data_IF_120381646744
#
_entry.id   IF_120381646744
#
_cell.length_a   1.000
_cell.length_b   1.000
_cell.length_c   1.000
_cell.angle_alpha   90.00
_cell.angle_beta   90.00
_cell.angle_gamma   90.00
#
_symmetry.space_group_name_H-M   'P 1'
#
loop_
_entity.id
_entity.type
_entity.pdbx_description
1 polymer ?
#
# COMPACT_ATOMS: atom_id res chain seq x y z
N UNK A 1 14.07 19.17 4.70
CA UNK A 1 13.69 19.91 3.56
C UNK A 1 12.14 19.26 3.84
N UNK A 2 10.69 20.17 3.73
CA UNK A 2 9.72 19.62 3.85
C UNK A 2 9.13 19.47 2.33
N UNK A 3 9.20 18.68 1.49
CA UNK A 3 8.75 18.31 0.21
C UNK A 3 6.87 18.42 0.32
N UNK A 4 6.39 19.37 -0.48
CA UNK A 4 5.27 20.12 -0.56
C UNK A 4 4.27 19.24 -0.26
N UNK A 5 3.35 18.87 0.88
CA UNK A 5 2.50 17.70 0.89
C UNK A 5 1.60 18.28 -0.22
N UNK A 6 1.43 17.29 -1.02
CA UNK A 6 0.11 17.00 -1.72
C UNK A 6 -0.94 16.71 -0.30
N UNK A 7 -2.10 17.39 -0.73
CA UNK A 7 -2.80 17.35 0.05
C UNK A 7 -3.69 15.51 0.25
N UNK A 8 -3.02 14.70 0.45
CA UNK A 8 -3.19 13.67 1.38
C UNK A 8 -3.64 13.33 3.12
N UNK A 9 -4.26 12.43 3.00
CA UNK A 9 -4.36 11.85 4.27
C UNK A 9 -3.15 10.89 4.51
N UNK A 10 -2.88 10.85 5.55
CA UNK A 10 -1.77 9.46 6.06
C UNK A 10 -2.28 8.70 7.32
N UNK A 11 -2.55 8.44 7.00
CA UNK A 11 -2.84 6.95 8.14
C UNK A 11 -2.07 5.60 8.21
N UNK A 12 -2.51 4.74 9.00
CA UNK A 12 -2.39 3.41 9.14
C UNK A 12 -2.99 1.90 9.20
N UNK A 13 -4.45 3.11 8.56
CA UNK A 13 -5.98 1.87 8.73
C UNK A 13 -6.26 1.70 7.51
N UNK A 14 -6.05 0.76 6.71
CA UNK A 14 -6.29 0.29 5.18
C UNK A 14 -7.62 1.00 5.08
N UNK A 15 -8.05 1.18 3.48
CA UNK A 15 -9.25 1.80 3.60
C UNK A 15 -9.29 1.29 1.47
N UNK A 16 -10.48 0.96 1.22
CA UNK A 16 -10.84 0.71 0.28
C UNK A 16 -10.92 2.22 -0.64
N UNK A 17 -9.66 2.57 -1.87
CA UNK A 17 -9.00 3.54 -2.95
C UNK A 17 -8.40 3.86 -1.87
N UNK A 18 -7.53 3.95 -1.02
CA UNK A 18 -6.24 4.24 -0.80
C UNK A 18 -4.80 3.82 -1.36
N UNK A 19 -3.74 4.04 -1.66
CA UNK A 19 -2.69 3.95 -1.86
C UNK A 19 -1.96 3.51 -1.09
N UNK A 20 -1.45 2.45 -1.19
CA UNK A 20 -0.30 1.41 0.18
C UNK A 20 0.78 1.09 0.24
N UNK A 21 1.66 2.05 0.64
CA UNK A 21 3.22 2.05 0.65
C UNK A 21 3.70 1.02 1.08
N UNK A 22 4.36 0.56 1.02
CA UNK A 22 5.55 -0.63 1.46
C UNK A 22 6.94 -0.20 2.17
N UNK A 23 7.48 -0.15 3.44
CA UNK A 23 8.78 0.17 3.71
C UNK A 23 9.51 -0.71 3.06
N UNK A 24 11.05 -0.38 2.41
CA UNK A 24 12.00 -1.19 2.15
C UNK A 24 12.77 -2.39 2.57
N UNK A 25 12.08 -3.46 2.23
CA UNK A 25 12.62 -4.86 2.62
C UNK A 25 11.56 -5.47 3.70
N UNK A 26 10.36 -4.63 3.62
CA UNK A 26 8.93 -5.28 4.19
C UNK A 26 8.13 -6.54 2.99
N UNK A 27 7.44 -7.11 3.20
CA UNK A 27 6.90 -7.93 2.61
C UNK A 27 7.59 -8.14 0.89
N UNK A 28 8.48 -8.74 0.93
CA UNK A 28 9.53 -9.01 -0.09
C UNK A 28 9.90 -7.83 -1.29
N UNK A 29 9.95 -6.53 -0.60
CA UNK A 29 10.39 -5.56 -1.33
C UNK A 29 11.48 -4.94 -1.62
N UNK A 30 12.72 -4.33 -2.74
CA UNK A 30 13.19 -4.06 -2.81
C UNK A 30 13.64 -2.75 -1.26
N UNK A 31 15.16 -3.56 -0.53
CA UNK A 31 15.28 -2.40 0.36
C UNK A 31 15.66 -0.96 0.29
N UNK A 32 15.83 -0.53 -1.06
CA UNK A 32 15.97 0.36 -1.53
C UNK A 32 15.09 1.42 -1.46
N UNK A 33 14.23 0.96 -2.54
CA UNK A 33 12.43 1.61 -2.90
C UNK A 33 11.42 1.14 -2.58
N UNK A 34 11.29 0.18 -1.78
CA UNK A 34 10.25 -0.27 -0.93
C UNK A 34 8.95 -0.18 -1.91
N UNK A 35 7.76 -0.37 -2.09
CA UNK A 35 6.52 -0.60 -2.85
C UNK A 35 5.69 0.08 -2.89
N UNK A 36 4.28 0.21 -3.77
CA UNK A 36 3.36 0.72 -3.76
C UNK A 36 2.24 0.24 -4.46
N UNK A 37 0.94 -0.38 -4.03
CA UNK A 37 0.20 -1.25 -4.22
C UNK A 37 -1.35 -0.07 -3.72
N UNK A 38 -2.11 -0.26 -4.96
CA UNK A 38 -3.64 0.05 -4.72
C UNK A 38 -4.69 -0.57 -4.15
N UNK A 39 -5.12 -0.47 -2.71
CA UNK A 39 -6.26 -1.05 -2.17
C UNK A 39 -7.55 -1.26 -2.54
N UNK A 40 -7.92 -2.26 -3.56
CA UNK A 40 -9.01 -2.63 -3.84
C UNK A 40 -10.07 -2.66 -3.09
N UNK A 41 -9.81 -3.41 -1.57
CA UNK A 41 -11.12 -4.22 -1.13
C UNK A 41 -10.96 -4.41 0.66
N UNK A 42 -11.15 -3.64 1.41
CA UNK A 42 -11.44 -4.17 3.01
C UNK A 42 -12.07 -5.20 2.88
N UNK A 43 -11.68 -6.00 3.92
CA UNK A 43 -12.80 -7.14 4.59
C UNK A 43 -12.92 -7.09 5.62
N UNK A 44 -14.20 -7.34 6.44
CA UNK A 44 -14.63 -7.29 7.59
C UNK A 44 -13.51 -7.95 9.02
N UNK A 45 -12.57 -9.11 8.48
CA UNK A 45 -11.45 -9.62 9.43
C UNK A 45 -10.38 -8.71 9.17
N UNK A 46 -10.29 -7.61 8.94
CA UNK A 46 -9.16 -6.96 8.97
C UNK A 46 -8.42 -6.80 7.44
N UNK A 47 -7.89 -8.08 6.88
CA UNK A 47 -7.85 -8.45 5.91
C UNK A 47 -8.01 -7.30 4.87
N UNK A 48 -6.68 -7.81 3.71
CA UNK A 48 -7.71 -6.53 2.75
C UNK A 48 -6.69 -7.11 1.37
N UNK A 49 -7.57 -6.67 -0.18
CA UNK A 49 -7.24 -6.69 -1.01
C UNK A 49 -6.44 -6.04 -1.97
N UNK A 50 -4.86 -6.03 -2.82
CA UNK A 50 -4.30 -5.47 -3.50
C UNK A 50 -4.44 -5.32 -4.60
N UNK A 51 -4.63 -4.44 -5.66
CA UNK A 51 -3.75 -4.67 -6.92
C UNK A 51 -2.27 -3.87 -7.14
N UNK A 52 -1.30 -4.42 -7.58
CA UNK A 52 0.38 -4.11 -7.72
C UNK A 52 0.58 -4.59 -9.29
N UNK A 53 1.43 -4.08 -9.74
CA UNK A 53 2.32 -4.34 -11.06
C UNK A 53 3.70 -4.29 -10.36
N UNK A 54 4.47 -4.52 -11.19
CA UNK A 54 6.08 -5.34 -10.84
C UNK A 54 6.49 -5.84 -9.55
N UNK A 55 5.66 -6.13 -8.77
CA UNK A 55 5.96 -7.32 -8.03
C UNK A 55 7.03 -8.18 -8.16
N UNK A 56 7.91 -8.69 -7.26
CA UNK A 56 9.07 -9.69 -7.88
C UNK A 56 9.31 -9.90 -9.18
N UNK A 57 9.29 -8.71 -10.05
CA UNK A 57 9.97 -8.37 -11.28
C UNK A 57 8.90 -9.14 -12.50
N UNK A 58 7.74 -9.36 -11.84
CA UNK A 58 6.25 -9.47 -13.02
C UNK A 58 5.52 -7.95 -13.44
N UNK A 59 5.45 -7.94 -14.38
CA UNK A 59 5.07 -6.52 -14.95
C UNK A 59 3.78 -6.32 -15.11
N UNK A 60 3.20 -7.67 -15.36
CA UNK A 60 1.56 -8.04 -15.36
C UNK A 60 0.97 -7.20 -14.00
N UNK A 61 -0.32 -6.93 -13.85
CA UNK A 61 -1.57 -6.16 -12.71
C UNK A 61 -1.97 -8.03 -12.26
N UNK A 62 -1.51 -7.80 -11.35
CA UNK A 62 -1.62 -8.52 -9.87
C UNK A 62 -2.36 -8.52 -8.84
N UNK A 63 -3.00 -9.15 -7.92
CA UNK A 63 -3.95 -8.95 -7.12
C UNK A 63 -3.07 -9.68 -5.72
N UNK A 64 -2.88 -9.49 -4.93
CA UNK A 64 -2.64 -10.33 -3.54
C UNK A 64 -3.40 -9.63 -2.34
N UNK A 65 -3.83 -10.77 -1.32
CA UNK A 65 -4.23 -10.65 0.09
C UNK A 65 -3.55 -10.14 1.36
N UNK A 66 -3.91 -9.38 1.60
CA UNK A 66 -2.84 -8.92 2.61
C UNK A 66 -3.56 -9.69 4.27
N UNK A 67 -3.22 -10.46 5.57
CA UNK A 67 -4.19 -10.83 6.81
C UNK A 67 -4.24 -9.53 7.17
N UNK A 68 -3.29 -8.27 7.13
CA UNK A 68 -3.81 -7.11 8.06
C UNK A 68 -2.80 -6.01 7.79
N UNK A 69 -2.75 -5.06 9.04
CA UNK A 69 -2.10 -4.18 8.71
C UNK A 69 -0.40 -4.23 9.62
N UNK A 70 0.59 -4.12 9.46
CA UNK A 70 1.88 -4.05 10.17
C UNK A 70 3.26 -2.99 10.16
N UNK A 71 3.92 -2.66 11.06
CA UNK A 71 4.45 -1.09 11.13
C UNK A 71 5.47 -1.29 9.36
N UNK A 72 5.14 -2.14 8.85
CA UNK A 72 5.94 -1.75 7.86
C UNK A 72 5.07 -0.91 6.51
N UNK A 73 3.50 -0.73 6.59
CA UNK A 73 2.54 -0.38 5.64
C UNK A 73 2.28 1.16 6.42
N UNK A 74 1.99 2.50 5.38
CA UNK A 74 1.52 3.28 5.63
C UNK A 74 0.53 3.47 4.41
N UNK A 75 -0.34 4.32 4.84
CA UNK A 75 -1.51 4.45 3.57
C UNK A 75 -1.84 5.97 2.91
N UNK A 76 -2.26 6.53 1.92
CA UNK A 76 -2.60 7.46 1.46
C UNK A 76 -3.69 7.42 0.98
N UNK A 77 -4.73 8.19 0.69
CA UNK A 77 -6.10 8.48 0.53
C UNK A 77 -6.50 9.91 0.18
N UNK A 78 -7.59 10.30 -0.72
CA UNK A 78 -7.68 11.86 -0.63
C UNK A 78 -9.41 11.34 -0.07
N UNK A 79 -10.06 12.50 0.54
CA UNK A 79 -11.45 12.84 0.49
C UNK A 79 -11.45 13.98 -0.58
N UNK A 80 -13.30 13.36 -0.89
CA UNK A 80 -13.61 14.39 -2.24
C UNK A 80 -14.29 15.65 -0.89
#
# INVERSE_FOLDING_TARGET
MMVSSVFLILTTSPQAGAIISFAGGGHGTPAEYGHVAFVEKLYPNGSFLISETNYNGNPNYTFRKLSGVDSNLSFAYTTK
#
